data_IF_006803773241
#
_entry.id   IF_006803773241
#
_cell.length_a   1.000
_cell.length_b   1.000
_cell.length_c   1.000
_cell.angle_alpha   90.00
_cell.angle_beta   90.00
_cell.angle_gamma   90.00
#
_symmetry.space_group_name_H-M   'P 1'
#
loop_
_entity.id
_entity.type
_entity.pdbx_description
1 polymer ?
#
# COMPACT_ATOMS: atom_id res chain seq x y z
N UNK A 1 8.30 -23.14 12.49
CA UNK A 1 7.43 -21.83 12.30
C UNK A 1 8.31 -20.82 11.08
N UNK A 2 8.32 -20.64 9.97
CA UNK A 2 8.63 -19.74 9.09
C UNK A 2 8.32 -17.96 8.79
N UNK A 3 10.16 -17.66 9.35
CA UNK A 3 10.26 -16.32 9.55
C UNK A 3 9.57 -15.65 8.33
N UNK A 4 8.80 -14.18 8.36
CA UNK A 4 8.47 -13.81 6.90
C UNK A 4 8.95 -11.96 7.26
N UNK A 5 8.74 -11.39 6.29
CA UNK A 5 9.19 -10.09 6.78
C UNK A 5 7.85 -9.44 5.47
N UNK A 6 7.02 -8.76 5.90
CA UNK A 6 6.27 -7.48 5.97
C UNK A 6 6.78 -5.72 5.36
N UNK A 7 6.34 -5.90 4.42
CA UNK A 7 6.32 -4.00 4.27
C UNK A 7 5.40 -3.21 4.33
N UNK A 8 4.97 -2.43 5.63
CA UNK A 8 4.21 -1.76 5.74
C UNK A 8 4.29 -0.33 5.98
N UNK A 9 3.62 0.40 4.76
CA UNK A 9 3.87 1.93 4.52
C UNK A 9 2.13 2.67 4.59
N UNK A 10 2.55 4.19 5.19
CA UNK A 10 1.62 4.70 5.12
C UNK A 10 1.89 6.18 4.63
N UNK A 11 1.32 7.07 4.29
CA UNK A 11 1.50 9.01 3.69
C UNK A 11 1.78 9.99 5.19
N UNK A 12 2.29 10.51 4.94
CA UNK A 12 2.42 12.01 5.33
C UNK A 12 1.00 12.71 4.99
N UNK A 13 0.31 13.57 6.03
CA UNK A 13 -0.80 14.73 5.86
C UNK A 13 -0.52 15.30 4.31
N UNK A 14 -1.42 15.23 3.78
CA UNK A 14 -1.57 16.20 2.33
C UNK A 14 -3.14 17.00 2.30
N UNK A 15 -3.29 17.93 1.01
CA UNK A 15 -3.86 18.80 0.57
C UNK A 15 -4.26 19.85 1.33
N UNK A 16 -5.31 20.57 0.76
CA UNK A 16 -5.47 21.44 1.57
C UNK A 16 -6.84 22.00 2.09
N UNK A 17 -7.46 22.37 3.46
CA UNK A 17 -6.53 22.63 4.27
C UNK A 17 -5.90 21.36 4.65
N UNK A 18 -4.49 21.48 4.86
CA UNK A 18 -3.51 20.23 5.24
C UNK A 18 -3.96 19.93 6.61
N UNK A 19 -4.28 18.41 6.73
CA UNK A 19 -4.69 17.92 8.03
C UNK A 19 -3.62 17.44 8.89
N UNK A 20 -3.42 17.37 10.19
CA UNK A 20 -2.45 17.45 10.74
C UNK A 20 -1.78 16.19 11.11
N UNK A 21 -2.78 14.80 10.52
CA UNK A 21 -2.62 13.60 10.54
C UNK A 21 -2.59 12.87 9.37
N UNK A 22 -1.99 12.03 8.97
CA UNK A 22 -2.92 10.88 7.85
C UNK A 22 -3.19 9.58 8.21
N UNK A 23 -4.22 9.00 8.05
CA UNK A 23 -5.03 7.84 8.65
C UNK A 23 -4.31 6.86 8.31
N UNK A 24 -3.61 6.52 6.84
CA UNK A 24 -2.89 5.65 6.44
C UNK A 24 -1.69 5.45 7.38
N UNK A 25 -1.12 6.73 7.83
CA UNK A 25 0.26 6.42 8.90
C UNK A 25 -0.11 6.11 10.09
N UNK A 26 -1.19 6.71 10.98
CA UNK A 26 -1.74 6.15 11.87
C UNK A 26 -2.41 5.16 12.14
N UNK A 27 -2.91 4.55 11.54
CA UNK A 27 -3.01 2.95 11.71
C UNK A 27 -1.87 1.91 11.59
N UNK A 28 -0.98 2.41 10.22
CA UNK A 28 0.35 1.98 10.34
C UNK A 28 1.31 1.73 11.34
N UNK A 29 1.55 2.82 11.59
CA UNK A 29 2.83 3.04 12.62
C UNK A 29 2.38 2.04 14.13
N UNK A 30 1.01 1.78 14.20
CA UNK A 30 0.72 0.80 15.89
C UNK A 30 1.23 -0.55 15.27
N UNK A 31 1.40 -0.83 14.09
CA UNK A 31 2.39 -2.05 13.59
C UNK A 31 3.53 -2.31 13.55
N UNK A 32 4.31 -1.18 13.73
CA UNK A 32 5.58 -1.02 13.87
C UNK A 32 6.06 -1.59 15.24
N UNK A 33 7.22 -2.33 14.57
CA UNK A 33 8.20 -3.34 15.78
C UNK A 33 6.87 -4.31 16.12
N UNK A 34 5.93 -4.71 15.50
CA UNK A 34 4.90 -5.73 15.68
C UNK A 34 5.64 -7.46 14.92
N UNK A 35 5.19 -8.24 15.59
CA UNK A 35 5.15 -9.77 15.21
C UNK A 35 3.78 -9.93 14.80
N UNK A 36 3.32 -10.54 14.09
CA UNK A 36 1.99 -11.50 13.57
C UNK A 36 2.02 -12.50 13.33
N UNK A 37 1.69 -13.21 14.72
CA UNK A 37 1.52 -14.73 14.85
C UNK A 37 0.77 -15.55 13.70
N UNK A 38 1.05 -16.54 12.86
CA UNK A 38 -0.09 -16.99 12.03
C UNK A 38 0.20 -18.42 12.29
N UNK A 39 -0.95 -19.29 11.96
CA UNK A 39 -0.89 -20.68 12.23
C UNK A 39 0.64 -21.57 11.38
N UNK A 40 0.97 -20.77 10.29
CA UNK A 40 2.72 -21.30 9.47
C UNK A 40 3.97 -20.63 9.80
N UNK A 41 3.59 -19.45 9.94
CA UNK A 41 4.63 -18.27 9.79
C UNK A 41 4.40 -17.53 11.22
N UNK A 42 5.62 -16.30 11.53
CA UNK A 42 5.65 -15.45 12.25
C UNK A 42 6.51 -14.62 11.09
N UNK A 43 5.43 -13.01 11.14
CA UNK A 43 5.70 -11.92 10.42
C UNK A 43 6.00 -10.45 10.78
N UNK A 44 7.24 -10.51 10.59
CA UNK A 44 7.99 -8.88 11.35
C UNK A 44 7.22 -8.11 10.29
N UNK A 45 6.96 -6.82 10.79
CA UNK A 45 6.31 -5.81 10.35
C UNK A 45 7.25 -5.20 10.10
N UNK A 46 7.47 -4.20 8.92
CA UNK A 46 8.77 -2.85 8.25
C UNK A 46 7.82 -1.87 8.46
N UNK A 47 8.04 -0.69 9.36
CA UNK A 47 6.85 0.09 8.73
C UNK A 47 7.42 1.06 8.08
N UNK A 48 6.77 2.30 7.54
CA UNK A 48 7.69 3.26 7.04
C UNK A 48 6.55 4.35 6.49
N UNK A 49 6.67 5.81 6.90
CA UNK A 49 5.86 6.67 6.42
C UNK A 49 6.56 7.25 4.89
N UNK A 50 5.41 7.72 4.03
CA UNK A 50 5.97 7.82 2.62
C UNK A 50 5.61 9.05 2.34
N UNK A 51 6.04 10.18 2.16
CA UNK A 51 6.47 11.70 1.75
C UNK A 51 5.09 11.82 0.44
N UNK A 52 4.21 12.37 0.57
CA UNK A 52 3.49 12.81 -0.66
C UNK A 52 4.16 13.62 -2.11
N UNK A 53 5.14 13.19 -2.36
CA UNK A 53 6.32 13.60 -3.48
C UNK A 53 6.47 12.46 -4.23
N UNK A 54 6.67 12.75 -5.75
CA UNK A 54 7.01 12.33 -6.76
C UNK A 54 8.43 11.73 -6.45
N UNK A 55 9.64 12.83 -6.53
CA UNK A 55 10.95 12.88 -6.60
C UNK A 55 11.05 11.59 -5.26
N UNK A 56 10.54 12.24 -4.06
CA UNK A 56 10.77 10.91 -2.83
C UNK A 56 10.60 9.48 -2.69
N UNK A 57 9.54 8.86 -3.38
CA UNK A 57 8.69 7.78 -3.66
C UNK A 57 9.34 7.17 -4.93
N UNK A 58 9.85 7.80 -6.00
CA UNK A 58 10.77 6.85 -7.23
C UNK A 58 11.61 6.79 -6.70
N UNK A 59 12.26 7.20 -5.32
CA UNK A 59 13.35 6.65 -5.18
C UNK A 59 13.28 5.75 -3.87
N UNK A 60 12.59 6.21 -2.67
CA UNK A 60 12.30 5.39 -1.49
C UNK A 60 11.70 3.87 -2.03
N UNK A 61 10.30 3.49 -2.53
CA UNK A 61 10.50 2.53 -2.71
C UNK A 61 10.85 1.55 -2.93
N UNK A 62 11.88 1.35 -4.43
CA UNK A 62 12.82 0.66 -5.00
C UNK A 62 13.88 0.48 -3.66
N UNK A 63 14.18 1.60 -3.04
CA UNK A 63 15.13 1.23 -1.82
C UNK A 63 14.64 0.00 -0.78
N UNK A 64 13.42 0.52 -0.51
CA UNK A 64 12.62 0.07 0.46
C UNK A 64 12.90 -1.61 0.02
N UNK A 65 12.55 -2.24 -1.14
CA UNK A 65 12.12 -3.64 -1.54
C UNK A 65 13.69 -4.12 -1.85
N UNK A 66 14.78 -3.25 -1.39
CA UNK A 66 15.73 -3.70 -1.26
C UNK A 66 16.61 -4.02 0.45
N UNK A 67 15.74 -3.46 0.90
CA UNK A 67 16.46 -3.56 2.37
C UNK A 67 16.11 -5.35 3.04
N UNK A 68 15.38 -6.00 2.42
CA UNK A 68 14.93 -7.60 2.66
C UNK A 68 13.96 -8.06 2.28
N UNK A 69 13.93 -9.15 2.28
CA UNK A 69 13.13 -10.05 1.13
C UNK A 69 11.64 -10.12 2.14
N UNK A 70 10.91 -9.43 1.41
CA UNK A 70 9.73 -9.48 2.15
C UNK A 70 8.43 -10.18 1.23
N UNK A 71 7.75 -11.26 1.66
CA UNK A 71 6.66 -12.03 1.25
C UNK A 71 5.75 -11.49 1.09
N UNK A 72 5.72 -10.16 1.88
CA UNK A 72 4.00 -9.16 2.15
C UNK A 72 4.70 -7.78 1.78
N UNK A 73 3.69 -7.15 1.36
CA UNK A 73 4.23 -5.37 1.60
C UNK A 73 2.56 -5.22 0.54
N UNK A 74 2.53 -3.94 2.02
CA UNK A 74 1.41 -3.47 1.95
C UNK A 74 1.24 -1.74 2.01
N UNK A 75 0.83 -0.99 1.07
CA UNK A 75 0.97 0.32 1.12
C UNK A 75 -0.27 1.03 1.50
N UNK A 76 -0.95 1.66 2.23
CA UNK A 76 -1.97 2.19 3.18
C UNK A 76 -1.98 3.52 2.52
N UNK A 77 -3.22 4.15 2.15
CA UNK A 77 -3.14 5.78 1.49
C UNK A 77 -5.03 5.71 2.00
N UNK A 78 -4.77 7.27 2.28
CA UNK A 78 -6.31 8.10 2.35
C UNK A 78 -7.29 7.90 0.97
N UNK A 79 -8.07 7.20 1.09
CA UNK A 79 -9.08 7.41 -0.11
C UNK A 79 -10.29 7.92 0.36
N UNK A 80 -11.63 7.50 -0.69
CA UNK A 80 -13.05 8.15 -0.33
C UNK A 80 -13.51 7.97 0.94
N UNK A 81 -14.81 8.59 0.96
CA UNK A 81 -15.23 8.29 2.03
C UNK A 81 -16.30 7.36 2.33
N UNK A 82 -16.48 6.31 3.33
CA UNK A 82 -17.57 5.00 3.48
C UNK A 82 -17.45 3.84 3.05
N UNK A 83 -16.09 3.50 2.98
CA UNK A 83 -15.40 2.16 2.66
C UNK A 83 -13.89 1.90 2.54
N UNK A 84 -12.83 1.49 3.25
CA UNK A 84 -12.23 0.84 2.98
C UNK A 84 -12.41 0.25 1.82
N UNK A 85 -11.15 0.24 0.40
CA UNK A 85 -10.82 -0.33 -0.39
C UNK A 85 -9.70 -1.32 -0.51
N UNK A 86 -9.86 -2.40 -1.09
CA UNK A 86 -8.55 -3.23 -1.74
C UNK A 86 -8.25 -2.83 -3.35
N UNK A 87 -7.34 -2.34 -3.02
CA UNK A 87 -6.81 -2.25 -4.95
C UNK A 87 -6.27 -3.38 -5.89
N UNK A 88 -7.21 -4.06 -6.67
CA UNK A 88 -6.55 -4.72 -7.43
C UNK A 88 -5.64 -5.08 -8.86
N UNK A 89 -5.23 -3.69 -9.10
CA UNK A 89 -4.57 -3.14 -9.87
C UNK A 89 -3.93 -1.51 -9.66
N UNK A 90 -2.98 -1.22 -10.90
CA UNK A 90 -2.77 0.14 -10.74
C UNK A 90 -1.96 0.04 -11.97
N UNK A 91 -2.33 1.84 -12.45
CA UNK A 91 -1.86 1.79 -13.83
C UNK A 91 -0.41 2.99 -13.96
N UNK A 92 0.11 2.94 -15.19
CA UNK A 92 1.84 3.22 -15.29
C UNK A 92 1.86 4.91 -15.17
N UNK A 93 0.54 5.28 -15.93
CA UNK A 93 0.79 6.45 -16.15
C UNK A 93 -0.82 7.37 -16.34
N UNK A 94 -1.15 8.83 -16.25
CA UNK A 94 -1.83 9.46 -16.07
C UNK A 94 -2.06 10.96 -14.93
N UNK A 95 -0.69 10.43 -14.61
CA UNK A 95 -0.23 11.96 -13.26
C UNK A 95 -0.75 13.24 -13.53
N UNK A 96 -1.31 13.55 -13.27
CA UNK A 96 -1.60 15.28 -13.42
C UNK A 96 -1.82 15.84 -11.58
N UNK A 97 -1.33 15.35 -10.95
CA UNK A 97 -1.65 16.14 -9.72
C UNK A 97 -0.48 16.17 -8.69
N UNK A 98 -0.33 17.43 -8.51
CA UNK A 98 1.25 17.45 -7.62
C UNK A 98 1.41 17.28 -6.49
N UNK A 99 2.47 16.71 -5.88
CA UNK A 99 2.83 16.57 -4.73
C UNK A 99 3.08 17.84 -3.40
N UNK A 100 3.62 16.93 -2.50
CA UNK A 100 3.37 18.12 -1.62
C UNK A 100 4.72 19.39 -1.61
N UNK A 101 5.33 19.32 -2.52
CA UNK A 101 6.83 19.88 -2.97
C UNK A 101 6.65 20.83 -3.93
N UNK A 102 4.67 21.16 -4.34
CA UNK A 102 4.56 22.26 -5.11
C UNK A 102 4.11 21.95 -6.22
N UNK A 103 4.16 22.85 -7.34
CA UNK A 103 3.51 22.28 -8.80
C UNK A 103 4.66 22.08 -9.93
N UNK A 104 5.67 21.57 -9.33
CA UNK A 104 6.65 21.04 -10.32
C UNK A 104 7.22 19.33 -9.21
N UNK A 105 6.21 19.38 -8.26
CA UNK A 105 6.58 17.59 -8.16
C UNK A 105 5.43 16.96 -8.57
N UNK A 106 6.07 16.26 -9.77
CA UNK A 106 5.36 16.05 -10.87
C UNK A 106 6.01 14.58 -11.74
N UNK A 107 5.78 13.56 -11.78
CA UNK A 107 6.53 12.38 -12.15
C UNK A 107 6.37 12.83 -13.99
N UNK A 108 7.94 12.39 -14.30
CA UNK A 108 8.40 12.94 -15.73
C UNK A 108 7.22 12.24 -16.79
N UNK A 109 6.71 12.32 -17.70
CA UNK A 109 5.82 12.41 -18.83
C UNK A 109 4.39 11.93 -17.89
N UNK A 110 4.20 12.38 -16.58
CA UNK A 110 2.94 11.83 -16.17
C UNK A 110 2.91 10.47 -16.02
N UNK A 111 4.11 9.89 -16.05
CA UNK A 111 4.33 8.25 -15.76
C UNK A 111 5.49 7.61 -14.60
N UNK A 112 5.21 6.56 -14.21
CA UNK A 112 6.30 5.75 -13.33
C UNK A 112 7.10 5.52 -14.48
N UNK A 113 8.80 6.31 -14.39
CA UNK A 113 9.80 6.01 -15.13
C UNK A 113 10.18 4.19 -14.52
N UNK A 114 11.65 3.44 -15.14
CA UNK A 114 12.46 2.89 -15.41
C UNK A 114 12.04 1.60 -15.86
N UNK A 115 10.72 1.28 -15.59
CA UNK A 115 10.26 -0.33 -15.76
C UNK A 115 9.92 -0.04 -17.00
N UNK A 116 9.71 -2.06 -17.36
CA UNK A 116 9.65 -1.88 -18.72
C UNK A 116 8.32 -3.00 -18.59
N UNK A 117 7.63 -3.16 -17.84
CA UNK A 117 6.06 -3.63 -17.08
C UNK A 117 4.82 -2.85 -18.59
N UNK A 118 4.28 -3.69 -18.23
CA UNK A 118 2.56 -3.29 -18.87
C UNK A 118 1.90 -2.45 -18.31
N UNK A 119 1.64 -1.44 -19.36
CA UNK A 119 0.41 0.01 -18.48
C UNK A 119 -0.47 -0.38 -17.10
N UNK A 120 -0.69 -1.55 -17.01
CA UNK A 120 -1.42 -1.75 -15.97
C UNK A 120 -1.11 -3.14 -15.65
N UNK A 121 -1.22 -2.88 -14.23
CA UNK A 121 -0.25 -4.26 -13.48
C UNK A 121 -1.49 -4.70 -12.42
N UNK A 122 -1.79 -5.79 -12.21
CA UNK A 122 -2.40 -6.54 -11.33
C UNK A 122 -1.76 -7.21 -10.18
N UNK A 123 -2.59 -6.84 -9.03
CA UNK A 123 -1.69 -8.35 -7.77
C UNK A 123 -2.07 -9.58 -8.02
N UNK A 124 -0.87 -10.39 -7.55
CA UNK A 124 -0.99 -11.32 -7.57
C UNK A 124 -1.86 -12.15 -6.30
N UNK A 125 -1.89 -11.09 -5.34
CA UNK A 125 -3.30 -11.11 -4.41
C UNK A 125 -4.57 -11.77 -4.71
N UNK A 126 -5.50 -12.50 -4.29
CA UNK A 126 -6.76 -12.96 -4.69
C UNK A 126 -7.21 -11.75 -3.76
N UNK A 127 -7.61 -10.45 -3.93
CA UNK A 127 -8.47 -9.63 -3.38
C UNK A 127 -9.80 -9.66 -2.67
N UNK A 128 -10.51 -10.23 -4.00
CA UNK A 128 -12.19 -11.19 -3.39
C UNK A 128 -12.14 -11.97 -2.60
N UNK A 129 -11.14 -12.98 -2.21
CA UNK A 129 -10.69 -13.88 -0.74
C UNK A 129 -10.89 -13.10 0.34
N UNK A 130 -9.65 -12.11 0.37
CA UNK A 130 -9.18 -10.94 1.52
C UNK A 130 -10.31 -10.51 1.53
N UNK A 131 -11.30 -9.98 0.68
CA UNK A 131 -12.92 -8.92 1.11
C UNK A 131 -13.68 -10.39 2.00
N UNK A 132 -13.76 -11.24 1.44
CA UNK A 132 -14.88 -12.30 1.74
C UNK A 132 -14.34 -12.81 3.04
N UNK A 133 -12.91 -12.99 3.17
CA UNK A 133 -12.39 -13.50 4.73
C UNK A 133 -12.93 -12.11 5.72
N UNK A 134 -12.64 -10.97 5.35
CA UNK A 134 -12.43 -9.75 6.01
C UNK A 134 -13.86 -9.72 6.42
N UNK A 135 -15.33 -9.49 5.40
CA UNK A 135 -16.30 -9.40 6.09
C UNK A 135 -16.85 -10.63 7.10
N UNK A 136 -16.29 -11.92 6.78
CA UNK A 136 -16.93 -13.05 7.58
C UNK A 136 -15.90 -12.73 8.89
N UNK A 137 -14.94 -12.12 9.13
CA UNK A 137 -14.85 -11.38 10.28
C UNK A 137 -15.56 -10.46 10.89
N UNK A 138 -16.66 -9.63 10.12
CA UNK A 138 -17.46 -8.45 10.73
C UNK A 138 -16.61 -7.22 10.03
N UNK A 139 -16.14 -7.53 9.21
CA UNK A 139 -15.70 -6.33 8.48
C UNK A 139 -16.28 -5.81 6.79
N UNK A 140 -17.42 -5.21 7.09
CA UNK A 140 -18.65 -4.91 6.11
C UNK A 140 -18.60 -4.06 5.43
N UNK A 141 -17.37 -3.14 5.61
CA UNK A 141 -17.26 -1.51 4.95
C UNK A 141 -16.14 -2.10 4.17
N UNK A 142 -15.54 -3.06 3.82
CA UNK A 142 -14.39 -3.09 2.66
C UNK A 142 -14.94 -3.67 1.45
N UNK A 143 -14.43 -2.79 0.55
CA UNK A 143 -14.11 -3.22 -0.77
C UNK A 143 -13.12 -3.43 -2.26
N UNK A 144 -13.47 -4.49 -2.65
CA UNK A 144 -12.76 -4.24 -4.19
C UNK A 144 -12.70 -3.42 -4.83
N UNK A 145 -11.41 -2.78 -5.34
CA UNK A 145 -11.55 -1.41 -6.11
C UNK A 145 -10.09 -1.52 -7.55
N UNK A 146 -10.69 -1.05 -8.28
CA UNK A 146 -10.10 -1.47 -9.66
C UNK A 146 -8.98 0.01 -9.56
N UNK A 147 -8.67 0.93 -9.48
CA UNK A 147 -8.98 2.33 -9.14
C UNK A 147 -8.05 3.08 -8.12
N UNK A 148 -7.10 2.97 -8.09
CA UNK A 148 -6.33 3.69 -7.15
C UNK A 148 -6.23 5.17 -7.08
N UNK A 149 -6.71 5.82 -8.25
CA UNK A 149 -7.09 7.50 -7.95
C UNK A 149 -5.95 8.32 -8.74
N UNK A 150 -5.07 7.73 -9.44
CA UNK A 150 -4.31 8.36 -10.02
C UNK A 150 -3.07 9.26 -9.45
N UNK A 151 -3.02 9.09 -8.30
CA UNK A 151 -1.98 10.00 -7.48
C UNK A 151 -0.83 9.43 -6.74
N UNK A 152 -0.26 9.47 -5.87
CA UNK A 152 0.56 9.24 -4.90
C UNK A 152 0.32 7.68 -4.90
N UNK A 153 -0.90 7.22 -4.05
CA UNK A 153 -1.14 6.35 -4.15
C UNK A 153 -1.20 5.09 -5.31
N UNK A 154 -1.61 5.64 -6.14
CA UNK A 154 -1.10 4.72 -7.68
C UNK A 154 0.23 4.67 -8.01
N UNK A 155 0.87 5.72 -8.16
CA UNK A 155 2.46 5.71 -8.28
C UNK A 155 3.08 4.77 -7.22
N UNK A 156 2.87 4.87 -6.01
CA UNK A 156 3.17 3.97 -5.07
C UNK A 156 2.81 2.30 -5.54
N UNK A 157 1.62 2.69 -5.47
CA UNK A 157 1.40 0.86 -5.83
C UNK A 157 2.00 -0.28 -7.03
N UNK A 158 1.72 1.06 -8.05
CA UNK A 158 2.54 0.96 -9.07
C UNK A 158 3.86 0.44 -9.06
N UNK A 159 4.60 1.11 -8.69
CA UNK A 159 5.88 1.37 -8.83
C UNK A 159 6.55 -0.11 -7.53
N UNK A 160 5.76 -0.31 -6.70
CA UNK A 160 5.94 -1.28 -6.31
C UNK A 160 5.62 -2.87 -6.60
N UNK A 161 4.11 -2.79 -7.39
CA UNK A 161 4.11 -3.77 -8.17
C UNK A 161 5.32 -3.94 -9.23
N UNK A 162 5.39 -3.10 -9.64
CA UNK A 162 6.67 -3.37 -11.04
C UNK A 162 8.14 -4.15 -10.45
N UNK A 163 8.51 -3.67 -9.23
CA UNK A 163 9.25 -3.78 -8.51
C UNK A 163 9.23 -5.39 -8.08
N UNK A 164 7.66 -6.00 -7.94
CA UNK A 164 7.92 -7.01 -7.05
C UNK A 164 7.82 -7.79 -8.88
N UNK A 165 7.67 -7.99 -9.77
CA UNK A 165 7.70 -8.22 -11.10
C UNK A 165 8.85 -8.87 -11.82
N UNK A 166 10.01 -7.27 -11.63
CA UNK A 166 11.23 -6.99 -12.63
C UNK A 166 12.24 -7.64 -11.73
N UNK A 167 12.31 -6.50 -10.34
CA UNK A 167 13.14 -6.94 -9.65
C UNK A 167 13.66 -7.86 -8.66
N UNK A 168 12.46 -9.06 -8.35
CA UNK A 168 12.22 -9.77 -7.56
C UNK A 168 13.04 -10.72 -8.09
N UNK A 169 12.32 -11.08 -9.57
CA UNK A 169 12.90 -12.19 -10.42
C UNK A 169 14.41 -12.36 -10.75
N UNK A 170 14.91 -11.50 -10.93
CA UNK A 170 15.98 -10.92 -10.79
C UNK A 170 17.57 -11.08 -9.70
N UNK A 171 16.47 -10.73 -9.05
CA UNK A 171 17.18 -11.23 -7.38
C UNK A 171 16.95 -12.83 -7.12
N UNK A 172 16.48 -13.55 -7.93
CA UNK A 172 16.41 -14.59 -7.80
C UNK A 172 14.91 -15.03 -6.45
N UNK A 173 14.29 -13.91 -5.98
CA UNK A 173 13.05 -14.15 -5.29
C UNK A 173 11.85 -14.25 -5.40
N UNK A 174 10.97 -15.07 -4.98
CA UNK A 174 9.57 -14.60 -5.53
C UNK A 174 8.81 -13.62 -5.25
N UNK A 175 7.83 -13.36 -6.22
CA UNK A 175 7.38 -12.34 -6.18
C UNK A 175 6.60 -12.46 -4.93
N UNK A 176 6.49 -11.12 -3.94
CA UNK A 176 5.26 -10.99 -3.12
C UNK A 176 4.09 -10.57 -3.19
N UNK A 177 3.45 -10.80 -2.12
CA UNK A 177 2.18 -10.81 -2.30
C UNK A 177 1.48 -9.18 -1.85
N UNK A 178 1.80 -8.15 -2.56
CA UNK A 178 1.92 -6.97 -2.93
C UNK A 178 0.04 -6.06 -3.11
N UNK A 179 -0.18 -5.24 -2.14
CA UNK A 179 -1.71 -4.43 -2.33
C UNK A 179 -1.58 -3.38 -1.76
N UNK A 180 -2.54 -2.32 -1.94
CA UNK A 180 -2.53 -1.46 -1.84
C UNK A 180 -4.31 -1.24 -1.27
N UNK A 181 -4.19 -0.49 0.11
CA UNK A 181 -5.45 -0.78 0.88
C UNK A 181 -5.72 1.17 0.97
N UNK A 182 -6.91 1.87 0.45
CA UNK A 182 -7.26 2.74 0.25
C UNK A 182 -8.20 2.85 2.15
N UNK A 183 -7.89 3.85 2.87
CA UNK A 183 -9.20 3.79 4.14
C UNK A 183 -9.79 5.40 3.93
N UNK A 184 -11.00 5.39 4.65
CA UNK A 184 -11.90 6.20 4.44
C UNK A 184 -10.86 7.72 5.60
N UNK A 185 -11.16 8.60 5.03
CA UNK A 185 -10.84 10.34 5.98
C UNK A 185 -12.09 9.86 7.19
N UNK A 186 -11.23 10.22 8.21
CA UNK A 186 -11.92 10.41 9.47
C UNK A 186 -13.36 10.75 9.54
N UNK A 187 -13.64 11.78 9.13
CA UNK A 187 -14.98 12.04 8.94
C UNK A 187 -16.41 11.55 8.57
N UNK A 188 -16.02 10.17 7.74
CA UNK A 188 -16.70 9.43 6.91
C UNK A 188 -16.19 8.48 6.98
N UNK A 189 -15.41 7.64 8.25
CA UNK A 189 -15.39 6.55 8.15
C UNK A 189 -15.84 5.80 8.98
N UNK A 190 -16.24 4.28 8.94
CA UNK A 190 -17.24 3.32 9.54
C UNK A 190 -16.13 3.32 10.55
N UNK A 191 -14.74 2.96 10.89
CA UNK A 191 -13.68 2.57 11.73
C UNK A 191 -12.68 3.82 12.35
N UNK A 192 -12.46 3.20 13.53
CA UNK A 192 -11.22 3.96 14.31
C UNK A 192 -10.10 3.32 13.78
N UNK A 193 -8.80 4.27 13.85
CA UNK A 193 -7.29 4.11 13.53
C UNK A 193 -6.73 3.10 14.08
N UNK A 194 -7.04 2.41 15.01
CA UNK A 194 -7.24 1.29 15.92
C UNK A 194 -7.60 -0.05 15.10
N UNK A 195 -8.89 0.10 14.73
CA UNK A 195 -9.31 -0.37 14.03
C UNK A 195 -8.97 -1.00 12.77
N UNK A 196 -9.03 0.34 12.09
CA UNK A 196 -7.76 0.21 10.67
C UNK A 196 -6.59 -0.82 10.90
N UNK A 197 -5.99 -0.42 11.82
CA UNK A 197 -4.39 -0.98 12.10
C UNK A 197 -4.74 -2.25 11.98
N UNK A 198 -5.55 -2.99 12.48
CA UNK A 198 -5.98 -4.23 13.40
C UNK A 198 -6.87 -4.63 12.37
N UNK A 199 -7.66 -4.25 11.05
CA UNK A 199 -7.64 -4.43 9.99
C UNK A 199 -6.73 -5.15 9.02
N UNK A 200 -5.82 -4.09 8.98
CA UNK A 200 -4.28 -4.23 8.19
C UNK A 200 -3.76 -5.23 8.86
N UNK A 201 -3.69 -5.90 10.31
CA UNK A 201 -2.94 -6.82 10.84
C UNK A 201 -3.77 -8.28 10.66
N UNK A 202 -5.24 -8.31 10.07
CA UNK A 202 -5.95 -9.64 9.42
C UNK A 202 -5.64 -9.84 8.12
N UNK A 203 -5.30 -8.62 7.42
CA UNK A 203 -4.74 -9.08 6.31
C UNK A 203 -3.43 -9.40 5.39
N UNK A 204 -2.84 -8.93 6.62
CA UNK A 204 -1.49 -9.60 6.81
C UNK A 204 -1.68 -11.06 6.95
N UNK A 205 -2.63 -11.53 7.73
CA UNK A 205 -2.64 -13.12 8.07
C UNK A 205 -2.82 -13.85 7.26
N UNK A 206 -4.08 -12.89 6.36
CA UNK A 206 -4.78 -13.69 5.08
C UNK A 206 -3.73 -14.18 3.94
N UNK A 207 -2.48 -13.38 3.98
CA UNK A 207 -1.19 -13.14 3.30
C UNK A 207 -0.48 -13.71 3.43
N UNK A 208 -0.70 -14.90 4.73
CA UNK A 208 0.78 -15.80 4.84
C UNK A 208 0.50 -16.62 4.30
#
# INVERSE_FOLDING_TARGET
>A
MHIKHALLTGFEPFGEPRPEKNRSWEAVKMLANTKIETGNATVVCHCHELPVSYDDVSKQIPRLHLMQEFSIVIHCGAGTAGMVRLEKQARKSGYSRPGNKGPTDMPVDGCVPGYSTADVLATNVNVGAVQDALAGMGWDKVRVSLDAGQYLCEYTYYTSLAESKETYPERGLPEPKTLFVHVPPQESDPYDDHQLSEMLREIIVQLT
#
